data_IF_570162758915
#
_entry.id   IF_570162758915
#
_cell.length_a   1.000
_cell.length_b   1.000
_cell.length_c   1.000
_cell.angle_alpha   90.00
_cell.angle_beta   90.00
_cell.angle_gamma   90.00
#
_symmetry.space_group_name_H-M   'P 1'
#
loop_
_entity.id
_entity.type
_entity.pdbx_description
1 polymer ?
#
# COMPACT_ATOMS: atom_id res chain seq x y z
N UNK A 1 7.63 -2.86 3.12
CA UNK A 1 7.10 -2.79 2.08
C UNK A 1 6.87 -4.19 1.72
N UNK A 2 5.38 -4.08 0.92
CA UNK A 2 4.90 -5.46 0.67
C UNK A 2 5.41 -5.31 -1.36
N UNK A 3 5.98 -6.53 -1.27
CA UNK A 3 6.69 -7.07 -2.46
C UNK A 3 5.60 -7.04 -3.55
N UNK A 4 5.69 -6.44 -4.44
CA UNK A 4 4.90 -6.77 -5.94
C UNK A 4 4.27 -8.42 -6.65
N UNK A 5 3.76 -8.66 -7.03
CA UNK A 5 2.80 -9.81 -7.43
C UNK A 5 4.23 -10.25 -8.19
N UNK A 6 4.64 -9.87 -8.93
CA UNK A 6 5.60 -10.75 -9.58
C UNK A 6 6.96 -10.70 -8.89
N UNK A 7 6.88 -10.87 -8.05
CA UNK A 7 8.14 -11.23 -6.71
C UNK A 7 7.72 -12.23 -5.82
N UNK A 8 6.18 -12.70 -5.67
CA UNK A 8 5.50 -13.51 -5.07
C UNK A 8 5.46 -15.00 -5.61
N UNK A 9 5.79 -16.05 -4.15
CA UNK A 9 5.47 -17.47 -5.33
C UNK A 9 4.76 -17.90 -4.19
N UNK A 10 3.83 -18.78 -4.84
CA UNK A 10 2.72 -20.00 -4.07
C UNK A 10 2.70 -20.86 -4.63
N UNK A 11 2.79 -21.47 -3.44
CA UNK A 11 1.78 -23.24 -3.67
C UNK A 11 0.43 -23.10 -4.30
N UNK A 12 0.46 -23.98 -5.42
CA UNK A 12 -0.90 -23.87 -6.39
C UNK A 12 -2.31 -23.96 -5.20
N UNK A 13 -2.03 -25.17 -4.87
CA UNK A 13 -3.55 -25.90 -3.90
C UNK A 13 -3.73 -24.74 -2.75
N UNK A 14 -2.56 -24.09 -2.43
CA UNK A 14 -2.93 -23.25 -0.84
C UNK A 14 -3.25 -21.80 -1.67
N UNK A 15 -2.85 -21.57 -2.97
CA UNK A 15 -3.27 -20.36 -2.74
C UNK A 15 -4.76 -20.67 -3.75
N UNK A 16 -5.00 -21.45 -4.55
CA UNK A 16 -6.52 -21.75 -5.32
C UNK A 16 -7.51 -22.08 -3.58
N UNK A 17 -7.40 -22.83 -2.92
CA UNK A 17 -7.82 -22.94 -1.58
C UNK A 17 -7.73 -21.52 -0.72
N UNK A 18 -6.98 -20.60 -0.69
CA UNK A 18 -7.24 -19.44 -0.46
C UNK A 18 -8.04 -18.13 -0.84
N UNK A 19 -8.51 -18.50 -1.59
CA UNK A 19 -9.17 -17.78 -3.01
C UNK A 19 -8.48 -17.04 -4.00
N UNK A 20 -7.23 -17.06 -4.28
CA UNK A 20 -6.42 -16.63 -5.19
C UNK A 20 -6.46 -15.18 -4.82
N UNK A 21 -5.95 -14.68 -6.14
CA UNK A 21 -5.96 -12.75 -6.54
C UNK A 21 -7.09 -12.36 -6.47
N UNK A 22 -7.65 -11.24 -5.90
CA UNK A 22 -8.71 -10.44 -5.85
C UNK A 22 -9.15 -9.81 -7.18
N UNK A 23 -10.39 -9.50 -8.09
CA UNK A 23 -10.04 -9.35 -8.93
C UNK A 23 -9.98 -7.40 -8.97
N UNK A 24 -9.13 -7.09 -8.33
CA UNK A 24 -9.20 -5.11 -7.94
C UNK A 24 -7.36 -5.14 -8.96
N UNK A 25 -7.52 -3.86 -9.02
CA UNK A 25 -6.47 -3.28 -9.70
C UNK A 25 -5.65 -2.66 -8.75
N UNK A 26 -5.61 -2.45 -7.81
CA UNK A 26 -4.51 -1.82 -7.07
C UNK A 26 -4.32 -2.74 -5.25
N UNK A 27 -3.39 -3.26 -4.89
CA UNK A 27 -3.64 -3.80 -3.62
C UNK A 27 -4.02 -4.93 -3.53
N UNK A 28 -4.01 -5.82 -4.86
CA UNK A 28 -4.00 -7.17 -4.28
C UNK A 28 -3.56 -8.39 -3.50
N UNK A 29 -2.12 -7.29 -3.74
CA UNK A 29 -1.31 -8.57 -3.33
C UNK A 29 -1.34 -8.42 -1.62
N UNK A 30 -1.73 -7.09 -1.05
CA UNK A 30 -2.48 -6.95 0.68
C UNK A 30 -3.06 -8.06 0.90
N UNK A 31 -4.72 -7.85 -0.18
CA UNK A 31 -5.26 -8.80 0.40
C UNK A 31 -4.92 -10.35 -0.16
N UNK A 32 -4.49 -10.33 -0.52
CA UNK A 32 -3.74 -11.78 -0.82
C UNK A 32 -2.78 -12.13 0.30
N UNK A 33 -2.25 -11.29 0.53
CA UNK A 33 -0.78 -11.93 1.77
C UNK A 33 -2.05 -11.68 2.94
N UNK A 34 -3.12 -11.14 2.99
CA UNK A 34 -4.36 -11.05 4.47
C UNK A 34 -4.85 -12.50 4.39
N UNK A 35 -5.46 -12.93 3.49
CA UNK A 35 -5.37 -14.38 3.08
C UNK A 35 -4.81 -15.33 3.51
N UNK A 36 -3.50 -15.28 2.99
CA UNK A 36 -2.32 -16.10 2.99
C UNK A 36 -2.35 -16.18 4.51
N UNK A 37 -2.02 -15.36 5.73
CA UNK A 37 -2.05 -14.97 7.09
C UNK A 37 -3.23 -15.31 7.65
N UNK A 38 -4.45 -15.26 7.70
CA UNK A 38 -5.57 -15.50 7.80
C UNK A 38 -5.56 -17.47 7.71
N UNK A 39 -5.24 -17.93 6.36
CA UNK A 39 -5.14 -18.89 6.28
C UNK A 39 -4.01 -20.10 6.54
N UNK A 40 -2.98 -18.99 8.01
CA UNK A 40 -1.96 -20.19 8.79
C UNK A 40 -0.97 -20.27 7.71
N UNK A 41 -0.74 -19.57 6.38
CA UNK A 41 0.30 -19.85 5.51
C UNK A 41 1.76 -19.35 6.19
N UNK A 42 2.84 -19.94 5.81
CA UNK A 42 3.64 -19.51 5.91
C UNK A 42 4.40 -18.96 5.20
N UNK A 43 5.22 -17.88 5.45
CA UNK A 43 6.19 -17.20 4.25
C UNK A 43 7.51 -17.12 4.39
N UNK A 44 8.57 -17.10 3.47
CA UNK A 44 9.83 -17.32 3.06
C UNK A 44 10.12 -16.12 2.39
N UNK A 45 11.39 -15.75 2.87
CA UNK A 45 11.72 -14.79 2.00
C UNK A 45 13.10 -15.33 1.83
N UNK A 46 13.65 -14.88 -0.02
CA UNK A 46 14.73 -15.55 -0.83
C UNK A 46 15.37 -14.08 -0.70
N UNK A 47 16.72 -13.66 -0.08
CA UNK A 47 17.39 -12.38 -0.32
C UNK A 47 18.23 -12.63 -2.00
N UNK A 48 17.28 -12.44 -3.01
CA UNK A 48 17.71 -12.64 -4.50
C UNK A 48 17.27 -11.40 -4.94
N UNK A 49 17.99 -10.62 -6.02
CA UNK A 49 16.97 -9.57 -6.82
C UNK A 49 17.23 -10.10 -8.39
N UNK A 50 15.95 -11.44 -8.65
CA UNK A 50 16.14 -11.51 -9.74
C UNK A 50 14.74 -11.24 -10.18
N UNK A 51 14.11 -9.63 -10.01
CA UNK A 51 13.26 -8.79 -10.96
C UNK A 51 13.44 -7.83 -11.22
N UNK A 52 13.65 -7.44 -12.41
CA UNK A 52 14.13 -6.10 -12.72
C UNK A 52 12.32 -5.51 -13.38
N UNK A 53 12.29 -4.32 -12.50
CA UNK A 53 11.19 -3.75 -12.69
C UNK A 53 11.52 -2.65 -13.52
N UNK A 54 10.69 -2.58 -15.15
CA UNK A 54 11.06 -1.13 -15.23
C UNK A 54 10.25 0.19 -15.40
N UNK A 55 10.34 1.03 -14.75
CA UNK A 55 9.76 2.26 -14.04
C UNK A 55 9.45 2.99 -15.51
N UNK A 56 8.15 3.25 -16.10
CA UNK A 56 7.56 3.92 -17.08
C UNK A 56 7.31 5.21 -16.78
N UNK A 57 7.96 6.09 -16.63
CA UNK A 57 7.25 7.85 -16.88
C UNK A 57 6.26 7.89 -17.38
N UNK A 58 5.57 7.38 -18.34
CA UNK A 58 4.68 7.60 -19.17
C UNK A 58 3.29 7.24 -18.14
N UNK A 59 1.72 8.30 -18.62
CA UNK A 59 0.94 8.81 -17.51
C UNK A 59 -0.15 7.36 -17.76
N UNK A 60 0.14 6.04 -18.36
CA UNK A 60 -0.81 4.97 -18.95
C UNK A 60 -1.14 3.70 -17.76
N UNK A 61 0.32 3.73 -16.49
CA UNK A 61 0.53 2.71 -15.51
C UNK A 61 -0.96 2.45 -14.97
N UNK A 62 -0.99 1.20 -14.69
CA UNK A 62 -2.38 0.57 -13.78
C UNK A 62 -2.54 1.37 -12.49
N UNK A 63 -1.46 1.85 -11.80
CA UNK A 63 -1.25 2.53 -10.34
C UNK A 63 -1.10 4.01 -10.90
N UNK A 64 -1.52 4.80 -11.69
CA UNK A 64 -1.66 6.32 -12.23
C UNK A 64 -2.89 7.14 -11.87
N UNK A 65 -2.73 8.42 -11.52
CA UNK A 65 -4.03 9.24 -11.03
C UNK A 65 -4.97 8.74 -10.55
N UNK A 66 -5.98 8.86 -10.88
CA UNK A 66 -7.46 8.53 -10.30
C UNK A 66 -7.98 7.22 -9.59
N UNK A 67 -7.08 6.27 -10.11
CA UNK A 67 -7.34 4.89 -10.05
C UNK A 67 -6.33 4.29 -8.90
N UNK A 68 -5.29 5.25 -8.52
CA UNK A 68 -4.38 4.78 -7.42
C UNK A 68 -5.60 5.51 -6.58
N UNK A 69 -5.83 6.82 -6.42
CA UNK A 69 -6.70 7.37 -5.55
C UNK A 69 -7.78 6.67 -4.99
N UNK A 70 -8.32 6.14 -5.61
CA UNK A 70 -9.37 5.40 -5.47
C UNK A 70 -9.18 3.72 -4.64
N UNK A 71 -8.30 3.36 -5.72
CA UNK A 71 -7.76 2.24 -4.97
C UNK A 71 -6.58 1.84 -3.42
N UNK A 72 -6.03 3.47 -3.58
CA UNK A 72 -5.55 4.03 -1.62
C UNK A 72 -6.76 3.71 -0.65
N UNK A 73 -7.73 4.68 -1.31
CA UNK A 73 -9.31 4.74 -0.16
C UNK A 73 -10.07 3.86 -0.04
N UNK A 74 -9.90 2.59 -0.98
CA UNK A 74 -11.04 0.87 -1.08
C UNK A 74 -9.69 0.58 0.20
N UNK A 75 -8.02 0.40 -0.45
CA UNK A 75 -7.45 -0.30 0.90
C UNK A 75 -7.60 0.12 1.98
N UNK A 76 -7.52 1.23 2.32
CA UNK A 76 -7.56 2.21 3.66
C UNK A 76 -9.10 1.63 4.29
N UNK A 77 -10.00 1.92 4.14
CA UNK A 77 -11.14 1.80 4.29
C UNK A 77 -11.05 0.06 4.64
N UNK A 78 -10.55 -0.81 3.89
CA UNK A 78 -10.59 -2.47 4.38
C UNK A 78 -9.81 -2.46 5.58
N UNK A 79 -8.58 -1.68 5.47
CA UNK A 79 -8.01 -1.75 6.98
C UNK A 79 -8.60 -1.01 8.50
N UNK A 80 -9.43 0.19 7.86
CA UNK A 80 -10.45 0.56 9.14
C UNK A 80 -11.37 -0.73 9.78
N UNK A 81 -12.08 -1.55 9.00
CA UNK A 81 -12.86 -2.84 9.15
C UNK A 81 -12.12 -3.42 10.36
N UNK A 82 -10.37 -3.78 10.51
CA UNK A 82 -9.73 -4.40 11.88
C UNK A 82 -9.27 -3.17 13.37
N UNK A 83 -9.68 -2.17 13.30
CA UNK A 83 -8.95 -0.72 14.04
C UNK A 83 -9.86 -1.64 15.41
N UNK A 84 -10.32 -2.08 15.49
CA UNK A 84 -11.09 -2.33 17.08
C UNK A 84 -9.61 -3.10 17.33
N UNK A 85 -9.04 -4.30 16.49
CA UNK A 85 -7.36 -5.33 17.28
C UNK A 85 -6.89 -4.41 17.04
N UNK A 86 -6.41 -3.32 16.63
CA UNK A 86 -4.45 -1.67 16.01
C UNK A 86 -5.05 -1.39 17.84
N UNK A 87 -3.70 -1.12 18.12
CA UNK A 87 -3.05 -0.30 18.44
C UNK A 87 -3.14 1.36 18.19
N UNK A 88 -3.47 1.99 18.92
CA UNK A 88 -3.46 3.44 18.81
C UNK A 88 -2.07 3.90 17.86
N UNK A 89 -1.18 3.59 18.09
CA UNK A 89 0.04 4.42 17.46
C UNK A 89 0.11 3.67 16.10
N UNK A 90 -0.36 2.37 15.72
CA UNK A 90 -0.63 1.65 14.42
C UNK A 90 -1.64 2.29 13.47
N UNK A 91 -2.91 2.14 14.09
CA UNK A 91 -3.74 3.31 13.39
C UNK A 91 -3.76 4.62 13.12
N UNK A 92 -2.02 5.59 13.94
CA UNK A 92 -2.44 6.83 13.09
C UNK A 92 -0.76 6.70 12.18
N UNK A 93 -0.16 5.78 12.25
CA UNK A 93 0.69 5.62 11.33
C UNK A 93 -0.25 4.92 10.25
N UNK A 94 -1.06 3.91 9.97
CA UNK A 94 -1.76 3.99 9.09
C UNK A 94 -2.75 5.05 8.25
N UNK A 95 -3.01 5.82 9.05
CA UNK A 95 -3.85 7.24 8.72
C UNK A 95 -2.33 8.08 8.19
N UNK A 96 -1.18 8.08 8.58
CA UNK A 96 -0.10 9.10 7.94
C UNK A 96 -0.09 8.40 6.89
N UNK A 97 0.44 7.35 6.54
CA UNK A 97 0.95 6.65 5.44
C UNK A 97 -0.42 6.81 4.34
N UNK A 98 -1.52 6.53 4.55
CA UNK A 98 -2.45 6.79 3.85
C UNK A 98 -2.44 8.28 2.70
N UNK A 99 -2.59 9.30 3.71
CA UNK A 99 -2.22 10.64 3.35
C UNK A 99 -1.15 11.30 2.83
N UNK A 100 0.08 10.25 3.16
CA UNK A 100 1.21 10.31 2.40
C UNK A 100 0.96 9.99 0.82
N UNK A 101 0.72 8.66 0.75
CA UNK A 101 0.38 8.26 -1.10
C UNK A 101 -1.04 9.44 -1.51
N UNK A 102 -1.58 9.59 -1.07
CA UNK A 102 -2.77 10.70 -1.82
C UNK A 102 -2.02 11.50 -2.02
N UNK A 103 -1.20 12.29 -0.80
CA UNK A 103 -0.83 13.51 -1.34
C UNK A 103 0.69 13.61 -1.96
N UNK A 104 1.24 12.37 -2.01
CA UNK A 104 2.46 12.29 -3.53
C UNK A 104 2.06 12.04 -4.56
N UNK A 105 0.38 11.55 -4.70
CA UNK A 105 -0.36 11.38 -5.84
C UNK A 105 -1.07 12.57 -6.50
N UNK A 106 -1.36 13.05 -5.69
CA UNK A 106 -1.99 14.78 -6.32
C UNK A 106 -0.79 15.63 -6.28
N UNK A 107 0.36 15.69 -5.77
CA UNK A 107 1.98 16.35 -6.26
C UNK A 107 2.10 15.96 -7.70
N UNK A 108 1.80 14.86 -7.83
CA UNK A 108 2.22 14.11 -9.94
C UNK A 108 1.30 14.88 -10.26
N UNK A 109 0.00 14.88 -10.08
CA UNK A 109 -1.26 15.31 -10.90
C UNK A 109 -1.31 17.00 -10.97
N UNK A 110 -0.40 17.68 -10.36
CA UNK A 110 -0.37 19.32 -10.33
C UNK A 110 -1.29 19.57 -9.76
N UNK A 111 -2.27 18.80 -8.39
CA UNK A 111 -2.88 19.21 -7.59
C UNK A 111 -2.29 19.73 -6.71
N UNK A 112 -2.20 21.29 -6.38
CA UNK A 112 -1.05 21.35 -4.79
C UNK A 112 -2.28 22.07 -4.12
N UNK A 113 -3.43 22.08 -4.29
CA UNK A 113 -4.26 22.53 -3.29
C UNK A 113 -4.83 21.30 -2.09
N UNK A 114 -5.01 20.23 -3.29
CA UNK A 114 -5.25 18.86 -2.78
C UNK A 114 -3.65 17.81 -1.77
N UNK A 115 -2.71 18.19 -3.03
CA UNK A 115 -1.30 18.18 -2.35
C UNK A 115 -1.38 18.49 -0.68
N UNK A 116 -1.52 19.50 -0.30
CA UNK A 116 -1.05 20.26 0.69
C UNK A 116 -2.55 19.89 1.85
N UNK A 117 -3.33 19.58 1.57
CA UNK A 117 -4.76 19.06 2.35
C UNK A 117 -4.29 17.72 3.01
N UNK A 118 -3.63 16.71 1.80
CA UNK A 118 -3.31 15.40 2.57
C UNK A 118 -2.14 15.44 3.09
N UNK A 119 -1.17 16.96 2.93
CA UNK A 119 0.34 16.38 3.73
C UNK A 119 -0.19 17.51 4.87
N UNK A 120 -0.88 17.88 4.94
CA UNK A 120 -1.20 18.54 7.07
C UNK A 120 -1.93 17.11 7.46
N UNK A 121 -2.66 16.62 7.06
CA UNK A 121 -3.90 15.51 7.36
C UNK A 121 -2.32 14.62 7.88
N UNK A 122 -1.32 14.16 6.81
CA UNK A 122 -0.25 13.30 7.45
C UNK A 122 0.43 13.51 8.49
N UNK A 123 0.87 14.67 8.48
CA UNK A 123 1.26 15.58 9.74
C UNK A 123 0.91 15.19 11.00
N UNK A 124 -0.90 15.97 11.15
CA UNK A 124 -1.73 16.03 12.28
C UNK A 124 -1.78 14.46 12.81
N UNK A 125 -1.39 13.09 11.75
CA UNK A 125 -1.98 11.72 11.87
C UNK A 125 -0.44 11.53 12.82
N UNK A 126 0.76 11.57 12.91
CA UNK A 126 1.72 11.41 12.85
C UNK A 126 2.95 11.98 12.96
N UNK A 127 3.63 13.26 13.30
CA UNK A 127 4.25 14.64 12.82
C UNK A 127 5.30 13.67 12.97
N UNK A 128 5.86 12.71 13.70
CA UNK A 128 7.46 12.48 13.93
C UNK A 128 7.88 11.08 12.55
N UNK A 129 6.76 10.45 12.87
CA UNK A 129 6.65 9.55 11.79
C UNK A 129 6.88 9.71 10.56
N UNK A 130 6.02 10.74 10.09
CA UNK A 130 5.90 11.60 9.03
C UNK A 130 7.20 12.32 8.24
N UNK A 131 8.00 12.99 9.83
CA UNK A 131 9.25 13.35 9.55
C UNK A 131 10.75 12.58 9.47
N UNK A 132 10.02 11.62 10.19
CA UNK A 132 11.55 10.00 9.90
C UNK A 132 11.19 9.59 8.67
N UNK A 133 10.19 9.40 8.28
CA UNK A 133 10.16 8.91 7.02
C UNK A 133 10.66 9.59 5.47
N UNK A 134 10.53 11.10 5.60
CA UNK A 134 11.51 11.85 5.13
C UNK A 134 12.53 12.07 4.87
N UNK A 135 12.73 11.52 6.05
CA UNK A 135 14.71 11.85 6.20
C UNK A 135 15.52 10.43 5.81
N UNK A 136 14.40 9.42 5.87
CA UNK A 136 15.01 7.85 5.97
C UNK A 136 15.14 7.92 4.20
N UNK A 137 14.46 8.73 3.13
CA UNK A 137 14.66 8.72 1.92
C UNK A 137 15.91 9.48 1.27
N UNK A 138 16.81 9.95 2.36
CA UNK A 138 17.94 10.58 1.58
C UNK A 138 18.75 9.87 2.06
#
# INVERSE_FOLDING_TARGET
HMTGTDTLMFEREFLLKSGGFPPIDLGDEFYLMEKVIRNHGTVSYLPRCDVKALVHTESEGMSSRERKIEGENRLFAHKKKYWADMRWGEKRKICMRHHMVLGYTYLRNRQYPAFVKEGMQALLAAPFACIAMVWKRK
#
